data_IF_825157762411
#
_entry.id   IF_825157762411
#
_cell.length_a   1.000
_cell.length_b   1.000
_cell.length_c   1.000
_cell.angle_alpha   90.00
_cell.angle_beta   90.00
_cell.angle_gamma   90.00
#
_symmetry.space_group_name_H-M   'P 1'
#
loop_
_entity.id
_entity.type
_entity.pdbx_description
1 polymer ?
#
# COMPACT_ATOMS: atom_id res chain seq x y z
N UNK A 1 16.86 -8.72 -11.60
CA UNK A 1 15.46 -8.45 -11.13
C UNK A 1 14.79 -9.26 -10.91
N UNK A 2 13.57 -8.67 -9.16
CA UNK A 2 12.95 -10.18 -8.50
C UNK A 2 12.11 -10.76 -9.65
N UNK A 3 11.73 -10.36 -10.45
CA UNK A 3 11.16 -11.47 -11.12
C UNK A 3 11.89 -12.26 -12.27
N UNK A 4 12.78 -12.29 -12.13
CA UNK A 4 13.40 -13.11 -13.63
C UNK A 4 14.34 -14.13 -12.36
N UNK A 5 13.85 -15.23 -12.22
CA UNK A 5 15.15 -16.01 -10.91
C UNK A 5 15.69 -16.95 -11.81
N UNK A 6 16.98 -17.65 -11.26
CA UNK A 6 17.51 -18.38 -12.16
C UNK A 6 17.22 -19.71 -11.01
N UNK A 7 15.93 -20.43 -11.65
CA UNK A 7 15.50 -21.35 -10.93
C UNK A 7 17.07 -22.70 -10.84
N UNK A 8 17.59 -23.03 -11.97
CA UNK A 8 18.47 -23.68 -11.92
C UNK A 8 19.72 -23.32 -11.36
N UNK A 9 19.90 -22.39 -10.97
CA UNK A 9 20.87 -21.67 -10.16
C UNK A 9 20.25 -21.96 -8.21
N UNK A 10 18.51 -21.59 -8.10
CA UNK A 10 18.25 -21.68 -7.10
C UNK A 10 18.16 -23.03 -6.68
N UNK A 11 17.92 -23.86 -7.48
CA UNK A 11 17.64 -25.53 -7.01
C UNK A 11 19.12 -26.25 -6.73
N UNK A 12 20.46 -25.70 -7.40
CA UNK A 12 21.56 -25.73 -7.54
C UNK A 12 22.27 -25.51 -6.06
N UNK A 13 21.80 -24.43 -5.50
CA UNK A 13 21.70 -24.16 -4.18
C UNK A 13 21.58 -24.81 -3.19
N UNK A 14 20.44 -25.83 -3.29
CA UNK A 14 20.26 -26.84 -2.42
C UNK A 14 19.45 -26.57 -1.38
N UNK A 15 18.65 -24.81 -1.03
CA UNK A 15 18.24 -24.27 0.20
C UNK A 15 17.30 -25.37 1.29
N UNK A 16 17.46 -25.50 2.33
CA UNK A 16 16.51 -26.29 3.10
C UNK A 16 15.40 -25.82 3.35
N UNK A 17 15.05 -24.06 3.31
CA UNK A 17 13.87 -23.37 2.99
C UNK A 17 14.28 -22.02 1.86
N UNK A 18 12.66 -21.96 1.15
CA UNK A 18 12.98 -20.87 0.15
C UNK A 18 11.85 -20.18 0.78
N UNK A 19 12.42 -18.90 0.71
CA UNK A 19 10.82 -17.71 1.15
C UNK A 19 10.46 -17.11 0.31
N UNK A 20 9.54 -16.61 0.06
CA UNK A 20 9.01 -16.62 -1.61
C UNK A 20 7.63 -14.99 -1.20
N UNK A 21 7.76 -14.41 -1.81
CA UNK A 21 6.74 -13.17 -2.14
C UNK A 21 5.68 -13.87 -2.37
N UNK A 22 4.29 -14.01 -1.95
CA UNK A 22 3.07 -13.80 -3.01
C UNK A 22 2.51 -13.23 -3.59
N UNK A 23 1.77 -13.96 -4.92
CA UNK A 23 1.58 -13.05 -6.32
C UNK A 23 2.83 -12.67 -7.00
N UNK A 24 3.91 -12.66 -6.69
CA UNK A 24 5.31 -12.28 -7.46
C UNK A 24 5.86 -13.53 -7.62
N UNK A 25 5.84 -14.19 -7.02
CA UNK A 25 6.88 -15.75 -7.24
C UNK A 25 6.30 -17.20 -7.32
N UNK A 26 4.65 -17.01 -7.14
CA UNK A 26 3.60 -18.06 -7.33
C UNK A 26 4.06 -19.04 -8.52
N UNK A 27 4.44 -18.14 -9.69
CA UNK A 27 5.04 -19.10 -10.60
C UNK A 27 6.00 -20.29 -10.74
N UNK A 28 6.81 -20.40 -9.43
CA UNK A 28 8.03 -20.64 -9.61
C UNK A 28 7.89 -21.51 -8.45
N UNK A 29 6.57 -21.80 -7.54
CA UNK A 29 6.46 -22.76 -6.35
C UNK A 29 6.76 -23.65 -7.19
N UNK A 30 6.21 -24.77 -8.35
CA UNK A 30 5.30 -26.10 -8.56
C UNK A 30 6.85 -26.14 -8.88
N UNK A 31 7.95 -25.98 -8.80
CA UNK A 31 9.22 -26.10 -9.48
C UNK A 31 10.24 -26.22 -8.09
N UNK A 32 9.87 -25.54 -7.36
CA UNK A 32 10.23 -25.54 -6.19
C UNK A 32 10.24 -27.33 -5.21
N UNK A 33 8.40 -27.03 -5.09
CA UNK A 33 7.96 -28.13 -4.83
C UNK A 33 8.09 -29.72 -5.19
N UNK A 34 8.40 -29.88 -6.79
CA UNK A 34 8.81 -30.63 -7.12
C UNK A 34 10.24 -31.61 -7.10
N UNK A 35 11.21 -30.25 -6.66
CA UNK A 35 12.65 -30.35 -6.67
C UNK A 35 12.72 -30.84 -5.12
N UNK A 36 11.55 -30.89 -4.31
CA UNK A 36 11.77 -31.33 -2.69
C UNK A 36 12.22 -29.93 -2.06
N UNK A 37 12.48 -28.62 -2.36
CA UNK A 37 12.45 -28.05 -1.46
C UNK A 37 11.07 -27.36 -1.08
N UNK A 38 11.39 -26.95 0.24
CA UNK A 38 9.85 -26.38 1.29
C UNK A 38 10.12 -24.93 1.13
N UNK A 39 8.66 -23.99 0.99
CA UNK A 39 8.49 -23.19 0.69
C UNK A 39 7.85 -21.91 1.51
N UNK A 40 7.73 -21.25 2.01
CA UNK A 40 7.17 -20.07 2.95
C UNK A 40 6.54 -19.08 1.96
N UNK A 41 5.37 -18.98 1.77
CA UNK A 41 5.08 -17.89 0.96
C UNK A 41 4.63 -16.69 1.84
N UNK A 42 4.60 -15.30 1.89
CA UNK A 42 4.76 -13.93 2.46
C UNK A 42 3.72 -12.96 1.76
N UNK A 43 2.95 -12.79 2.19
CA UNK A 43 1.99 -11.85 1.89
C UNK A 43 2.39 -10.40 2.81
N UNK A 44 2.59 -9.24 2.23
CA UNK A 44 3.21 -8.01 3.04
C UNK A 44 2.41 -7.11 2.63
N UNK A 45 1.01 -6.61 2.08
CA UNK A 45 0.66 -5.68 1.62
C UNK A 45 -0.28 -5.02 2.43
N UNK A 46 -1.08 -5.57 3.43
CA UNK A 46 -1.81 -5.50 4.59
C UNK A 46 -0.15 -5.18 6.12
N UNK A 47 -1.38 -4.51 7.11
CA UNK A 47 -0.55 -4.67 8.43
C UNK A 47 -0.16 -5.33 8.95
N UNK A 48 -1.82 -6.37 8.60
CA UNK A 48 -1.78 -8.14 9.44
C UNK A 48 -0.84 -8.64 8.50
N UNK A 49 -0.97 -8.74 7.66
CA UNK A 49 0.32 -9.52 6.71
C UNK A 49 1.72 -9.61 7.00
N UNK A 50 2.11 -8.21 7.61
CA UNK A 50 3.69 -7.80 7.41
C UNK A 50 3.34 -8.38 9.22
N UNK A 51 2.71 -8.39 10.44
CA UNK A 51 2.65 -9.26 11.37
C UNK A 51 2.54 -10.59 11.78
N UNK A 52 1.55 -11.20 10.89
CA UNK A 52 1.70 -12.62 10.24
C UNK A 52 3.19 -12.71 9.58
N UNK A 53 3.30 -12.16 8.98
CA UNK A 53 4.78 -12.87 8.68
C UNK A 53 6.04 -12.33 9.53
N UNK A 54 6.21 -11.44 10.40
CA UNK A 54 6.91 -11.25 11.66
C UNK A 54 6.76 -12.61 12.50
N UNK A 55 5.39 -13.32 12.59
CA UNK A 55 5.06 -14.07 13.47
C UNK A 55 5.84 -15.48 13.29
N UNK A 56 5.65 -15.99 11.61
CA UNK A 56 6.18 -16.78 10.93
C UNK A 56 7.36 -16.99 11.06
N UNK A 57 8.12 -15.82 10.66
CA UNK A 57 9.48 -16.15 10.75
C UNK A 57 10.19 -16.10 12.20
N UNK A 58 9.84 -15.46 13.34
CA UNK A 58 9.64 -16.08 14.41
C UNK A 58 9.47 -17.29 15.03
N UNK A 59 8.30 -18.27 14.10
CA UNK A 59 8.21 -19.61 14.42
C UNK A 59 9.15 -20.53 13.89
N UNK A 60 9.95 -20.34 12.48
CA UNK A 60 10.65 -20.60 11.52
C UNK A 60 12.18 -20.63 12.47
N UNK A 61 12.59 -19.49 13.23
CA UNK A 61 14.00 -19.32 14.21
C UNK A 61 13.86 -19.65 15.17
N UNK A 62 12.67 -20.09 16.30
CA UNK A 62 12.60 -20.09 17.50
C UNK A 62 12.85 -19.06 17.94
N UNK A 63 12.40 -17.75 17.59
CA UNK A 63 12.00 -16.40 18.19
C UNK A 63 10.85 -16.02 18.72
N UNK A 64 10.07 -16.73 18.85
CA UNK A 64 8.49 -16.50 19.28
C UNK A 64 8.79 -15.10 19.68
N UNK A 65 9.05 -15.09 21.06
CA UNK A 65 9.25 -14.07 22.00
C UNK A 65 9.53 -12.77 21.64
N UNK A 66 10.61 -12.15 20.25
CA UNK A 66 11.13 -11.86 19.93
C UNK A 66 10.11 -11.16 18.83
N UNK A 67 9.72 -12.14 18.02
CA UNK A 67 8.53 -12.05 16.96
C UNK A 67 6.96 -10.95 17.75
N UNK A 68 6.89 -11.65 18.72
CA UNK A 68 5.54 -11.01 19.63
C UNK A 68 5.80 -9.43 20.00
N UNK A 69 7.08 -9.14 20.75
CA UNK A 69 8.01 -7.92 21.37
C UNK A 69 7.50 -6.84 19.90
N UNK A 70 7.65 -7.24 18.98
CA UNK A 70 8.06 -6.58 17.39
C UNK A 70 6.46 -6.01 16.92
N UNK A 71 5.51 -7.26 17.05
CA UNK A 71 4.42 -7.16 16.63
C UNK A 71 3.40 -5.81 17.54
N UNK A 72 3.84 -6.21 19.09
CA UNK A 72 3.36 -5.21 20.38
C UNK A 72 3.58 -4.12 19.80
N UNK A 73 4.54 -3.93 19.45
CA UNK A 73 5.84 -2.44 19.21
C UNK A 73 4.75 -1.64 18.33
N UNK A 74 5.14 -2.59 17.21
CA UNK A 74 4.30 -1.64 15.74
C UNK A 74 2.57 -1.38 16.18
N UNK A 75 1.83 -1.91 16.81
CA UNK A 75 0.68 -1.75 17.73
C UNK A 75 0.55 -0.47 18.36
N UNK A 76 1.38 -0.79 19.32
CA UNK A 76 1.23 0.68 20.08
C UNK A 76 1.61 1.79 19.70
N UNK A 77 2.57 1.80 18.17
CA UNK A 77 3.36 3.07 17.47
C UNK A 77 2.20 3.29 16.35
N UNK A 78 1.04 2.78 15.69
CA UNK A 78 0.22 3.05 15.13
C UNK A 78 -1.05 3.31 15.86
N UNK A 79 -0.97 3.02 17.21
CA UNK A 79 -2.18 3.31 18.18
C UNK A 79 -1.80 4.59 18.60
N UNK A 80 -0.22 5.02 18.91
CA UNK A 80 0.47 6.47 18.83
C UNK A 80 -0.53 7.75 18.15
N UNK A 81 -0.90 7.29 16.50
CA UNK A 81 -1.03 7.92 15.76
C UNK A 81 -2.44 8.30 15.63
N UNK A 82 -2.82 7.23 15.53
CA UNK A 82 -4.76 7.02 15.57
C UNK A 82 -5.33 7.13 16.59
N UNK A 83 -4.62 7.51 18.00
CA UNK A 83 -5.21 7.71 19.04
C UNK A 83 -5.48 9.38 19.36
N UNK A 84 -4.88 10.19 18.50
CA UNK A 84 -5.09 11.26 18.00
C UNK A 84 -5.85 12.20 17.07
N UNK A 85 -6.08 11.49 16.43
CA UNK A 85 -7.55 11.53 15.20
C UNK A 85 -8.26 12.10 15.67
N UNK A 86 -9.39 12.84 14.76
CA UNK A 86 -10.63 13.04 14.77
C UNK A 86 -11.26 12.04 14.62
N UNK A 87 -12.59 12.06 15.10
CA UNK A 87 -13.27 10.58 14.67
C UNK A 87 -14.36 10.93 13.52
N UNK A 88 -13.91 12.05 12.84
CA UNK A 88 -14.90 12.59 11.66
C UNK A 88 -14.30 11.97 10.86
N UNK A 89 -14.98 10.37 9.75
CA UNK A 89 -14.38 10.30 8.38
C UNK A 89 -14.30 11.15 7.70
N UNK A 90 -13.19 10.92 6.97
CA UNK A 90 -12.72 12.09 5.28
C UNK A 90 -12.83 11.12 4.73
N UNK A 91 -13.48 11.43 3.40
CA UNK A 91 -13.91 11.16 2.00
C UNK A 91 -12.62 11.11 1.18
N UNK A 92 -12.27 9.92 0.79
CA UNK A 92 -10.93 10.00 0.31
C UNK A 92 -10.84 9.04 -0.99
N UNK A 93 -9.88 9.25 -2.14
CA UNK A 93 -9.72 8.47 -3.38
C UNK A 93 -8.06 7.63 -3.19
N UNK A 94 -7.65 6.68 -3.52
CA UNK A 94 -6.28 6.54 -3.84
C UNK A 94 -6.11 6.16 -5.16
N UNK A 95 -5.42 6.74 -5.98
CA UNK A 95 -5.28 6.98 -7.66
C UNK A 95 -3.86 5.90 -7.45
N UNK A 96 -3.61 4.92 -8.40
CA UNK A 96 -2.80 4.55 -8.94
C UNK A 96 -2.12 5.29 -10.18
N UNK A 97 -0.88 5.54 -10.44
CA UNK A 97 -0.53 6.30 -11.80
C UNK A 97 0.90 5.95 -12.25
N UNK A 98 0.63 5.23 -13.49
CA UNK A 98 1.55 4.25 -14.28
C UNK A 98 2.00 5.24 -15.24
N UNK A 99 3.29 4.93 -16.36
CA UNK A 99 2.95 5.73 -17.48
C UNK A 99 2.00 5.23 -18.50
N UNK A 100 1.02 4.11 -18.46
CA UNK A 100 0.43 3.75 -19.20
C UNK A 100 -0.98 3.73 -18.82
N UNK A 101 -1.70 4.21 -17.59
CA UNK A 101 -3.35 3.91 -17.05
C UNK A 101 -2.94 4.79 -15.42
N UNK A 102 -4.17 4.81 -15.09
CA UNK A 102 -4.46 5.27 -13.73
C UNK A 102 -5.79 4.61 -13.48
N UNK A 103 -5.59 4.36 -11.88
CA UNK A 103 -6.62 3.29 -11.39
C UNK A 103 -6.76 3.40 -10.26
N UNK A 104 -7.97 2.95 -9.68
CA UNK A 104 -7.92 3.54 -8.17
C UNK A 104 -7.51 2.18 -7.37
N UNK A 105 -7.09 2.29 -5.93
CA UNK A 105 -6.59 1.18 -5.29
C UNK A 105 -7.19 1.01 -3.71
N UNK A 106 -7.91 -0.22 -3.38
CA UNK A 106 -8.86 -0.19 -2.48
C UNK A 106 -7.80 -0.93 -1.02
N UNK A 107 -8.57 -1.46 -0.07
CA UNK A 107 -8.05 -2.09 1.02
C UNK A 107 -7.16 -2.77 1.39
N UNK A 108 -6.80 -3.84 0.04
CA UNK A 108 -5.68 -4.78 -0.21
C UNK A 108 -4.30 -4.18 -0.88
N UNK A 109 -4.50 -2.69 -1.02
CA UNK A 109 -3.25 -2.24 -1.17
C UNK A 109 -2.57 -1.61 0.37
N UNK A 110 -1.40 -1.17 -0.11
CA UNK A 110 -0.63 -0.61 1.16
C UNK A 110 -1.14 0.81 1.85
N UNK A 111 -1.67 1.29 0.35
CA UNK A 111 -1.99 2.90 0.66
C UNK A 111 -4.11 2.57 1.58
N UNK A 112 -3.87 1.54 0.88
CA UNK A 112 -6.11 1.24 1.03
C UNK A 112 -5.62 1.05 2.52
N UNK A 113 -5.15 -0.07 3.08
CA UNK A 113 -4.96 -0.69 4.39
C UNK A 113 -4.38 0.35 5.13
N UNK A 114 -3.78 1.34 4.82
CA UNK A 114 -3.02 2.46 5.31
C UNK A 114 -4.51 3.52 5.74
N UNK A 115 -5.12 3.71 4.73
CA UNK A 115 -6.69 4.51 4.69
C UNK A 115 -7.67 4.27 5.61
N UNK A 116 -7.56 2.58 5.66
CA UNK A 116 -8.54 1.86 7.01
C UNK A 116 -8.52 1.87 8.11
N UNK A 117 -6.98 2.12 8.58
CA UNK A 117 -6.31 1.94 9.69
C UNK A 117 -6.67 3.57 10.19
N UNK A 118 -6.43 4.58 9.49
CA UNK A 118 -6.72 5.52 9.83
C UNK A 118 -8.52 6.22 9.82
N UNK A 119 -8.81 5.46 9.27
CA UNK A 119 -11.01 5.02 9.76
C UNK A 119 -11.27 6.16 7.94
N UNK A 120 -10.65 6.28 6.91
CA UNK A 120 -11.09 6.97 5.98
C UNK A 120 -11.97 6.15 5.28
N UNK A 121 -13.28 7.00 4.42
CA UNK A 121 -13.63 5.83 3.70
C UNK A 121 -12.94 6.39 2.47
N UNK A 122 -12.61 5.23 1.61
CA UNK A 122 -12.21 5.59 0.15
C UNK A 122 -13.55 5.09 -0.82
N UNK A 123 -13.93 6.53 -1.10
CA UNK A 123 -14.67 6.26 -2.13
C UNK A 123 -15.05 5.09 -3.56
N UNK A 124 -13.79 5.17 -3.80
CA UNK A 124 -13.79 4.37 -4.73
C UNK A 124 -14.22 2.60 -4.16
N UNK A 125 -14.56 2.69 -3.08
CA UNK A 125 -14.18 0.97 -2.56
C UNK A 125 -15.55 -0.11 -2.76
N UNK A 126 -16.71 0.76 -3.57
CA UNK A 126 -17.76 0.24 -4.19
C UNK A 126 -17.22 -0.26 -5.81
N UNK A 127 -16.73 0.13 -5.97
CA UNK A 127 -16.53 0.05 -7.49
C UNK A 127 -15.05 -1.08 -7.83
N UNK A 128 -14.77 -1.26 -6.64
CA UNK A 128 -13.12 -2.43 -6.39
C UNK A 128 -14.09 -3.70 -6.00
N UNK A 129 -15.62 -3.94 -5.30
CA UNK A 129 -16.20 -5.15 -5.25
C UNK A 129 -16.02 -6.08 -5.52
N UNK A 130 -15.79 -7.30 -5.23
CA UNK A 130 -15.62 -8.44 -6.04
C UNK A 130 -14.24 -7.93 -7.61
N UNK A 131 -13.28 -7.28 -7.19
CA UNK A 131 -12.62 -7.39 -8.41
C UNK A 131 -11.23 -6.72 -8.12
N UNK A 132 -10.01 -6.76 -8.78
CA UNK A 132 -8.79 -6.80 -8.58
C UNK A 132 -8.53 -4.98 -7.90
N UNK A 133 -7.59 -5.25 -6.73
CA UNK A 133 -7.07 -4.58 -6.30
C UNK A 133 -7.35 -2.96 -6.87
N UNK A 134 -6.49 -3.18 -8.60
CA UNK A 134 -7.05 -1.81 -9.54
C UNK A 134 -7.64 -1.74 -10.57
N UNK A 135 -9.18 -1.00 -10.40
CA UNK A 135 -9.82 -0.85 -11.53
C UNK A 135 -9.25 0.03 -12.17
N UNK A 136 -9.63 0.26 -13.65
CA UNK A 136 -9.90 1.95 -14.02
C UNK A 136 -11.42 2.90 -13.07
N UNK A 137 -11.00 4.07 -13.22
CA UNK A 137 -11.63 4.77 -12.72
C UNK A 137 -12.16 5.89 -13.49
N UNK A 138 -13.89 6.19 -13.79
CA UNK A 138 -13.82 7.14 -14.48
C UNK A 138 -13.56 8.81 -14.32
N UNK A 139 -13.62 9.86 -14.61
CA UNK A 139 -13.60 10.94 -14.09
C UNK A 139 -14.93 11.68 -14.23
N UNK A 140 -15.81 10.97 -14.33
CA UNK A 140 -17.30 11.14 -14.29
C UNK A 140 -17.94 11.21 -12.70
N UNK A 141 -17.34 9.72 -12.66
CA UNK A 141 -17.63 8.46 -11.37
C UNK A 141 -17.08 9.27 -10.28
N UNK A 142 -15.42 9.81 -10.52
CA UNK A 142 -14.75 10.65 -9.60
C UNK A 142 -15.17 11.93 -9.33
N UNK A 143 -15.89 12.70 -9.92
CA UNK A 143 -16.74 13.73 -9.50
C UNK A 143 -17.93 13.92 -9.09
N UNK A 144 -18.67 12.42 -9.19
CA UNK A 144 -19.88 12.14 -8.82
C UNK A 144 -19.97 11.55 -7.11
N UNK A 145 -18.61 11.35 -6.93
CA UNK A 145 -18.20 10.89 -5.62
C UNK A 145 -17.54 11.50 -4.70
N UNK A 146 -16.84 12.69 -5.58
CA UNK A 146 -16.50 13.79 -4.37
C UNK A 146 -15.57 13.65 -2.98
N UNK A 147 -14.50 13.37 -3.84
CA UNK A 147 -14.06 13.14 -2.52
C UNK A 147 -13.25 14.75 -1.84
N UNK A 148 -12.77 14.53 -0.49
CA UNK A 148 -12.15 15.61 0.01
C UNK A 148 -10.86 15.68 -0.41
N UNK A 149 -10.08 14.05 -0.44
CA UNK A 149 -8.38 14.35 -0.63
C UNK A 149 -8.58 13.61 -1.31
N UNK A 150 -7.51 13.21 -2.33
CA UNK A 150 -6.93 12.81 -3.01
C UNK A 150 -5.61 11.94 -2.99
N UNK A 151 -5.42 10.97 -2.73
CA UNK A 151 -4.09 10.38 -2.70
C UNK A 151 -3.47 9.40 -4.11
N UNK A 152 -2.08 9.89 -4.20
CA UNK A 152 -2.12 9.07 -5.38
C UNK A 152 -0.26 8.50 -5.00
N UNK A 153 -0.41 7.14 -5.42
CA UNK A 153 0.74 6.17 -5.42
C UNK A 153 0.96 6.17 -7.00
N UNK A 154 2.15 5.92 -7.11
CA UNK A 154 2.97 5.83 -8.77
C UNK A 154 3.96 5.16 -8.64
N UNK A 155 4.53 4.12 -9.83
CA UNK A 155 5.61 3.55 -10.31
C UNK A 155 6.27 3.82 -11.42
N UNK A 156 6.99 4.59 -11.50
CA UNK A 156 7.46 4.90 -13.05
C UNK A 156 8.38 6.02 -12.88
N UNK A 157 9.29 6.49 -13.69
CA UNK A 157 9.99 7.90 -13.74
C UNK A 157 9.44 8.94 -13.32
N UNK A 158 9.54 9.84 -12.49
CA UNK A 158 8.63 10.51 -12.16
C UNK A 158 7.92 11.83 -13.39
N UNK A 159 9.24 11.85 -13.75
CA UNK A 159 8.57 12.73 -14.90
C UNK A 159 7.72 12.25 -16.04
N UNK A 160 7.33 10.60 -16.40
CA UNK A 160 6.45 10.45 -17.06
C UNK A 160 5.14 10.61 -16.44
N UNK A 161 5.13 9.91 -15.20
CA UNK A 161 4.12 9.81 -14.21
C UNK A 161 3.29 11.85 -14.43
N UNK A 162 4.07 12.45 -14.13
CA UNK A 162 3.99 13.52 -14.07
C UNK A 162 3.18 14.28 -15.41
N UNK A 163 3.72 13.94 -16.65
CA UNK A 163 3.19 14.13 -17.91
C UNK A 163 1.43 12.80 -18.39
N UNK A 164 1.94 12.12 -17.11
CA UNK A 164 0.73 11.16 -17.54
C UNK A 164 -0.50 11.38 -16.81
N UNK A 165 -0.32 12.26 -15.36
CA UNK A 165 -1.44 12.85 -14.04
C UNK A 165 -1.40 14.55 -15.13
N UNK A 166 -0.57 15.06 -16.04
CA UNK A 166 -0.87 16.13 -16.48
C UNK A 166 -1.96 16.01 -17.76
N UNK A 167 -1.85 15.38 -18.73
CA UNK A 167 -2.61 14.62 -19.65
C UNK A 167 -4.00 13.78 -19.18
N UNK A 168 -4.07 13.37 -18.03
CA UNK A 168 -5.28 12.97 -18.19
C UNK A 168 -6.09 13.44 -16.90
N UNK A 169 -5.96 14.13 -16.02
CA UNK A 169 -6.04 14.55 -15.25
C UNK A 169 -6.16 16.74 -15.23
N UNK A 170 -4.89 17.14 -14.68
CA UNK A 170 -4.69 18.77 -15.24
C UNK A 170 -5.53 19.35 -16.14
N UNK A 171 -5.48 19.03 -17.33
CA UNK A 171 -6.10 19.67 -18.48
C UNK A 171 -7.26 19.28 -18.55
N UNK A 172 -7.67 18.47 -17.66
CA UNK A 172 -9.24 18.20 -17.97
C UNK A 172 -9.95 19.33 -16.32
N UNK A 173 -11.42 20.01 -17.80
CA UNK A 173 -12.62 21.17 -16.75
C UNK A 173 -12.81 20.16 -15.50
N UNK A 174 -13.30 18.50 -15.62
CA UNK A 174 -14.10 17.81 -14.69
C UNK A 174 -12.72 17.99 -13.45
N UNK A 175 -11.63 17.57 -13.62
CA UNK A 175 -10.61 17.46 -12.54
C UNK A 175 -10.69 18.62 -11.82
N UNK A 176 -10.24 19.76 -12.52
CA UNK A 176 -9.68 21.04 -11.67
C UNK A 176 -11.31 21.65 -11.56
N UNK A 177 -12.55 20.92 -11.46
CA UNK A 177 -13.80 21.43 -10.15
C UNK A 177 -13.65 20.60 -9.76
N UNK A 178 -13.03 19.31 -9.10
CA UNK A 178 -13.23 18.51 -7.65
C UNK A 178 -12.65 19.53 -6.54
N UNK A 179 -13.83 19.46 -5.39
CA UNK A 179 -13.43 20.61 -3.83
C UNK A 179 -11.69 19.97 -3.70
N UNK A 180 -11.48 18.71 -3.62
CA UNK A 180 -9.82 18.31 -3.22
C UNK A 180 -9.15 19.14 -3.94
N UNK A 181 -9.29 19.33 -5.85
CA UNK A 181 -8.03 19.83 -6.21
C UNK A 181 -7.99 21.34 -6.23
N UNK A 182 -8.82 21.80 -6.05
CA UNK A 182 -9.19 23.50 -5.91
C UNK A 182 -8.68 24.03 -3.89
N UNK A 183 -8.51 22.82 -3.48
CA UNK A 183 -7.91 23.22 -1.85
C UNK A 183 -6.26 23.03 -1.41
N UNK A 184 -5.99 22.09 -2.91
CA UNK A 184 -4.87 21.90 -2.83
C UNK A 184 -4.72 19.99 -2.41
N UNK A 185 -5.91 19.53 -2.26
CA UNK A 185 -5.57 18.37 -1.13
C UNK A 185 -5.80 17.04 -1.95
N UNK A 186 -4.37 17.63 -3.15
CA UNK A 186 -4.21 15.78 -3.83
C UNK A 186 -2.24 15.49 -3.28
N UNK A 187 -2.23 14.60 -2.56
CA UNK A 187 -0.61 14.26 -1.93
C UNK A 187 -0.21 13.15 -3.03
N UNK A 188 0.99 13.10 -3.09
CA UNK A 188 1.93 12.08 -3.74
C UNK A 188 2.03 11.20 -2.51
N UNK A 189 2.35 10.31 -2.64
CA UNK A 189 2.57 9.05 -1.32
C UNK A 189 4.20 8.43 -2.32
N UNK A 190 4.78 8.72 -0.82
CA UNK A 190 6.47 8.37 -1.26
C UNK A 190 6.17 6.64 -1.60
N UNK A 191 6.70 6.03 -2.64
CA UNK A 191 7.37 5.17 -3.29
C UNK A 191 7.72 4.34 -1.82
N UNK A 192 8.44 4.28 -1.13
CA UNK A 192 9.06 3.51 -0.03
C UNK A 192 8.47 3.49 0.60
N UNK A 193 6.92 3.96 1.33
CA UNK A 193 6.26 3.35 2.35
C UNK A 193 4.78 3.05 1.86
N UNK A 194 4.68 3.08 0.05
CA UNK A 194 3.22 2.90 -0.16
C UNK A 194 3.29 2.21 -1.38
N UNK A 195 4.17 1.79 -2.19
CA UNK A 195 4.25 1.15 -3.30
C UNK A 195 5.30 -0.25 -3.23
N UNK A 196 6.49 0.41 -2.54
CA UNK A 196 7.40 -1.07 -2.19
C UNK A 196 7.07 -1.28 -0.35
N UNK A 197 6.89 -2.50 -0.17
CA UNK A 197 6.71 -2.84 1.06
C UNK A 197 7.24 -2.29 2.22
N UNK A 198 6.69 -1.67 3.17
CA UNK A 198 7.00 -0.73 3.70
C UNK A 198 7.58 -1.58 5.51
N UNK A 199 7.43 -3.01 5.44
CA UNK A 199 7.21 -3.87 6.43
C UNK A 199 7.44 -3.07 7.96
N UNK A 200 8.51 -2.90 8.92
CA UNK A 200 8.45 -3.11 10.14
C UNK A 200 7.83 -1.01 9.94
N UNK A 201 8.56 -0.61 8.80
CA UNK A 201 8.04 1.31 8.61
C UNK A 201 6.47 1.45 8.52
N UNK A 202 5.54 0.57 8.88
CA UNK A 202 4.06 0.70 8.62
C UNK A 202 3.37 1.90 9.21
N UNK A 203 3.85 1.95 10.56
CA UNK A 203 3.76 3.27 11.37
C UNK A 203 4.32 4.46 11.06
N UNK A 204 5.18 4.65 9.64
CA UNK A 204 5.75 5.62 9.34
C UNK A 204 4.83 6.09 8.55
N UNK A 205 4.17 4.97 7.59
CA UNK A 205 3.20 5.05 6.53
C UNK A 205 1.93 5.56 7.02
N UNK A 206 1.59 5.12 8.07
CA UNK A 206 0.51 5.74 8.78
C UNK A 206 0.39 7.01 9.38
N UNK A 207 1.23 7.10 10.34
CA UNK A 207 2.23 8.73 10.36
C UNK A 207 2.17 9.52 9.21
N UNK A 208 2.51 9.23 7.91
CA UNK A 208 2.75 9.75 6.78
C UNK A 208 1.24 10.29 6.12
N UNK A 209 0.48 9.21 6.35
CA UNK A 209 -0.82 9.95 5.75
C UNK A 209 -1.64 10.38 6.49
N UNK A 210 -1.49 10.60 7.78
CA UNK A 210 -2.58 11.49 8.84
C UNK A 210 -1.69 12.50 8.62
N UNK A 211 -0.70 12.71 8.93
CA UNK A 211 -0.44 14.07 8.74
C UNK A 211 -0.11 15.13 7.77
N UNK A 212 -0.86 14.73 6.33
CA UNK A 212 -1.47 15.19 5.02
C UNK A 212 -2.96 15.21 5.67
N UNK A 213 -3.59 15.11 6.01
CA UNK A 213 -4.82 15.26 6.63
C UNK A 213 -5.31 16.09 7.41
N UNK A 214 -4.15 15.87 8.32
CA UNK A 214 -4.67 16.69 9.98
C UNK A 214 -3.17 17.03 10.45
N UNK A 215 -2.31 17.56 9.87
CA UNK A 215 -1.31 18.82 9.70
C UNK A 215 -1.25 19.16 11.16
N UNK A 216 -2.27 19.61 11.86
CA UNK A 216 -2.20 20.71 13.24
C UNK A 216 -2.45 19.97 14.28
N UNK A 217 -2.48 18.34 14.46
CA UNK A 217 -2.76 17.23 15.30
C UNK A 217 -1.07 17.13 15.69
N UNK A 218 0.12 17.08 14.20
CA UNK A 218 1.41 16.79 14.58
C UNK A 218 2.35 17.94 14.79
N UNK A 219 1.61 19.01 14.68
CA UNK A 219 2.63 20.56 14.95
C UNK A 219 2.92 20.84 16.10
N UNK A 220 1.99 20.19 16.97
CA UNK A 220 2.00 20.91 18.56
C UNK A 220 2.94 19.59 19.17
N UNK A 221 4.32 19.26 19.14
CA UNK A 221 5.31 19.20 19.11
C UNK A 221 6.89 19.79 18.91
N UNK A 222 6.68 21.14 18.82
CA UNK A 222 8.15 21.64 19.39
C UNK A 222 8.39 22.48 20.57
#
# INVERSE_FOLDING_TARGET
>A
MVYNINMEALVGLKPDLVLASKNQHDKFIPMLQSNKINVVEFDTQTFEDVKGTIKTLGDIYGTQDKAKKENELLDKQVAAVTSKLPKEKKRIVIMHATASAVTVEGSHSIAGCVSDILGFENVAAAALKGKSNKTPYSMETLVEQNPEIIFITSMGKPEEIENRLRTDFKNNPAWNSLPAVKAGRVYVLPEKLFLINPGLRYPEAVKFMAQQVYPEVFTNGK
#
